data_IF_373027630828
#
_entry.id   IF_373027630828
#
_cell.length_a   1.000
_cell.length_b   1.000
_cell.length_c   1.000
_cell.angle_alpha   90.00
_cell.angle_beta   90.00
_cell.angle_gamma   90.00
#
_symmetry.space_group_name_H-M   'P 1'
#
loop_
_entity.id
_entity.type
_entity.pdbx_description
1 polymer ?
#
# COMPACT_ATOMS: atom_id res chain seq x y z
N UNK A 1 3.13 16.83 0.50
CA UNK A 1 2.61 14.71 -0.02
C UNK A 1 2.58 15.28 -1.47
N UNK A 2 3.15 14.38 -2.29
CA UNK A 2 3.29 14.75 -3.93
C UNK A 2 1.65 14.71 -4.50
N UNK A 3 0.58 14.20 -4.14
CA UNK A 3 -0.70 13.93 -4.63
C UNK A 3 -1.18 15.03 -4.52
N UNK A 4 -0.72 16.16 -3.58
CA UNK A 4 -1.52 17.28 -3.80
C UNK A 4 -1.12 18.35 -4.84
N UNK A 5 -0.09 18.25 -5.73
CA UNK A 5 0.39 19.20 -6.75
C UNK A 5 -0.22 19.52 -8.30
N UNK A 6 -0.54 20.18 -8.70
CA UNK A 6 -1.07 20.28 -9.75
C UNK A 6 -0.79 19.17 -10.61
N UNK A 7 0.27 18.93 -11.14
CA UNK A 7 0.50 18.06 -12.10
C UNK A 7 0.17 16.57 -11.42
N UNK A 8 -0.08 15.83 -10.41
CA UNK A 8 -0.87 14.82 -10.09
C UNK A 8 -2.37 15.00 -10.19
N UNK A 9 -2.98 16.25 -9.86
CA UNK A 9 -4.50 16.00 -10.13
C UNK A 9 -4.76 16.17 -11.41
N UNK A 10 -3.93 16.68 -11.99
CA UNK A 10 -4.32 16.57 -13.56
C UNK A 10 -4.07 15.65 -14.71
N UNK A 11 -2.78 15.05 -14.25
CA UNK A 11 -2.82 13.30 -14.59
C UNK A 11 -3.73 11.86 -14.01
N UNK A 12 -3.80 12.29 -12.73
CA UNK A 12 -4.81 11.34 -11.88
C UNK A 12 -6.28 11.26 -11.71
N UNK A 13 -7.09 10.01 -12.37
CA UNK A 13 -8.36 10.72 -12.12
C UNK A 13 -9.09 10.15 -10.81
N UNK A 14 -9.76 11.14 -10.44
CA UNK A 14 -10.37 10.90 -9.05
C UNK A 14 -11.61 9.86 -9.19
N UNK A 15 -11.35 8.23 -8.95
CA UNK A 15 -13.06 7.60 -8.94
C UNK A 15 -13.07 6.94 -8.15
N UNK A 16 -13.77 5.90 -7.71
CA UNK A 16 -14.10 4.61 -7.34
C UNK A 16 -13.85 3.55 -7.99
N UNK A 17 -13.50 2.12 -7.75
CA UNK A 17 -13.25 1.06 -8.94
C UNK A 17 -14.49 0.68 -8.74
N UNK A 18 -15.73 0.36 -10.45
CA UNK A 18 -16.84 0.04 -10.11
C UNK A 18 -16.60 -1.58 -9.78
N UNK A 19 -17.68 -2.31 -8.99
CA UNK A 19 -17.67 -3.14 -8.04
C UNK A 19 -17.94 -4.43 -9.16
N UNK A 20 -18.40 -4.74 -10.64
CA UNK A 20 -18.23 -5.42 -11.47
C UNK A 20 -17.39 -5.36 -12.41
N UNK A 21 -16.40 -4.59 -11.89
CA UNK A 21 -14.78 -4.84 -12.41
C UNK A 21 -14.41 -5.62 -11.53
N UNK A 22 -14.32 -5.09 -10.42
CA UNK A 22 -13.54 -5.53 -9.05
C UNK A 22 -14.14 -7.09 -9.39
N UNK A 23 -15.32 -7.53 -9.29
CA UNK A 23 -15.54 -8.76 -9.43
C UNK A 23 -15.05 -9.73 -10.27
N UNK A 24 -15.21 -9.58 -11.46
CA UNK A 24 -14.53 -9.57 -12.67
C UNK A 24 -12.82 -9.98 -12.62
N UNK A 25 -12.14 -8.98 -11.61
CA UNK A 25 -10.48 -8.94 -11.65
C UNK A 25 -10.49 -10.38 -10.49
N UNK A 26 -11.74 -10.29 -9.76
CA UNK A 26 -11.38 -11.20 -8.74
C UNK A 26 -11.40 -12.78 -9.07
N UNK A 27 -12.30 -13.17 -10.00
CA UNK A 27 -12.73 -14.58 -10.36
C UNK A 27 -11.95 -14.84 -11.45
N UNK A 28 -11.28 -13.84 -12.46
CA UNK A 28 -10.48 -14.31 -13.15
C UNK A 28 -8.58 -14.90 -12.34
N UNK A 29 -8.45 -14.00 -11.12
CA UNK A 29 -7.64 -14.04 -10.45
C UNK A 29 -7.69 -15.77 -9.65
N UNK A 30 -8.73 -15.93 -8.99
CA UNK A 30 -9.51 -16.71 -8.42
C UNK A 30 -9.27 -18.80 -9.45
N UNK A 31 -9.36 -18.29 -10.30
CA UNK A 31 -9.07 -19.04 -11.56
C UNK A 31 -7.80 -19.76 -11.94
N UNK A 32 -6.54 -19.17 -11.40
CA UNK A 32 -5.30 -19.99 -11.82
C UNK A 32 -4.62 -20.35 -10.61
N UNK A 33 -3.91 -21.15 -11.18
CA UNK A 33 -2.82 -22.06 -10.40
C UNK A 33 -2.39 -21.42 -9.44
N UNK A 34 -2.06 -20.10 -9.25
CA UNK A 34 -1.30 -19.21 -8.57
C UNK A 34 -2.28 -18.27 -7.27
N UNK A 35 -1.33 -18.89 -6.17
CA UNK A 35 -2.23 -18.75 -4.79
C UNK A 35 -2.19 -17.13 -5.02
N UNK A 36 -3.20 -16.02 -5.50
CA UNK A 36 -2.88 -14.53 -5.09
C UNK A 36 -2.89 -14.33 -3.64
N UNK A 37 -2.49 -13.20 -3.71
CA UNK A 37 -2.68 -12.14 -2.56
C UNK A 37 -3.21 -11.09 -3.39
N UNK A 38 -4.14 -10.59 -2.88
CA UNK A 38 -4.22 -8.68 -3.14
C UNK A 38 -4.50 -7.78 -2.29
N UNK A 39 -3.73 -6.60 -2.24
CA UNK A 39 -4.31 -5.47 -1.80
C UNK A 39 -5.18 -4.37 -1.92
N UNK A 40 -5.71 -4.24 -1.34
CA UNK A 40 -6.72 -2.95 -1.65
C UNK A 40 -6.33 -1.93 -0.66
N UNK A 41 -5.30 -1.24 -1.85
CA UNK A 41 -4.40 0.54 -1.21
C UNK A 41 -3.63 0.43 -2.50
N UNK A 42 -3.69 2.00 -2.82
CA UNK A 42 -2.43 2.84 -3.74
C UNK A 42 -2.31 3.70 -3.55
N UNK A 43 -3.37 4.56 -4.27
CA UNK A 43 -3.43 5.98 -4.39
C UNK A 43 -5.00 6.76 -3.99
N UNK A 44 -5.14 6.81 -2.44
CA UNK A 44 -6.04 7.44 -1.96
C UNK A 44 -6.69 6.24 -0.82
N UNK A 45 -7.41 6.46 0.02
CA UNK A 45 -8.27 5.85 0.75
C UNK A 45 -9.12 4.98 0.51
N UNK A 46 -8.97 3.57 0.47
CA UNK A 46 -9.95 2.74 0.61
C UNK A 46 -11.19 2.29 1.34
N UNK A 47 -10.85 3.25 2.01
CA UNK A 47 -12.55 3.00 3.36
C UNK A 47 -13.64 4.17 2.65
N UNK A 48 -13.35 5.12 1.73
CA UNK A 48 -14.06 5.68 1.25
C UNK A 48 -15.15 5.17 0.05
N UNK A 49 -14.46 3.75 -0.23
CA UNK A 49 -15.26 3.32 -1.07
C UNK A 49 -16.72 2.81 -0.66
N UNK A 50 -17.71 2.67 -0.90
CA UNK A 50 -19.13 1.97 -0.01
C UNK A 50 -19.17 0.78 -0.36
N UNK A 51 -18.43 0.17 -0.38
CA UNK A 51 -18.10 -0.97 -0.98
C UNK A 51 -17.10 -1.78 -0.79
N UNK A 52 -16.17 -1.41 -0.15
CA UNK A 52 -14.82 -1.65 0.16
C UNK A 52 -14.79 -3.00 0.60
N UNK A 53 -15.89 -3.51 2.22
CA UNK A 53 -16.49 -4.65 2.88
C UNK A 53 -16.48 -5.37 2.01
N UNK A 54 -17.79 -5.17 0.77
CA UNK A 54 -18.25 -6.30 0.22
C UNK A 54 -16.68 -6.90 -0.77
N UNK A 55 -16.36 -6.06 -1.51
CA UNK A 55 -15.38 -6.47 -2.07
C UNK A 55 -13.87 -7.34 -1.29
N UNK A 56 -13.80 -6.87 -0.01
CA UNK A 56 -12.58 -7.76 0.59
C UNK A 56 -13.89 -9.39 0.71
N UNK A 57 -15.34 -8.83 0.94
CA UNK A 57 -15.71 -10.16 1.01
C UNK A 57 -15.97 -11.25 0.11
N UNK A 58 -16.22 -10.86 -1.52
CA UNK A 58 -15.98 -11.36 -2.45
C UNK A 58 -14.70 -11.89 -2.64
N UNK A 59 -13.66 -10.61 -2.36
CA UNK A 59 -12.37 -12.07 -2.51
C UNK A 59 -11.77 -12.94 -1.88
N UNK A 60 -12.62 -12.94 -0.64
CA UNK A 60 -12.54 -13.96 0.62
C UNK A 60 -13.45 -15.25 0.26
N UNK A 61 -14.51 -14.84 -0.33
CA UNK A 61 -15.38 -15.95 -1.04
C UNK A 61 -15.01 -16.37 -2.13
N UNK A 62 -13.80 -15.95 -3.14
CA UNK A 62 -13.65 -16.40 -4.07
C UNK A 62 -12.10 -17.48 -3.92
N UNK A 63 -11.59 -17.38 -2.66
CA UNK A 63 -10.96 -18.36 -2.10
C UNK A 63 -9.25 -17.65 -1.88
N UNK A 64 -9.49 -16.34 -2.48
CA UNK A 64 -7.96 -15.54 -2.53
C UNK A 64 -7.62 -15.84 -1.19
N UNK A 65 -5.98 -16.03 -0.97
CA UNK A 65 -5.66 -16.34 0.42
C UNK A 65 -5.29 -15.56 1.17
N UNK A 66 -5.23 -14.37 0.58
CA UNK A 66 -4.79 -13.44 1.40
C UNK A 66 -5.21 -12.22 0.97
N UNK A 67 -5.67 -11.37 1.84
CA UNK A 67 -6.23 -10.02 1.47
C UNK A 67 -6.28 -8.86 2.37
N UNK A 68 -5.56 -8.23 1.97
CA UNK A 68 -5.11 -6.96 2.94
C UNK A 68 -5.76 -5.43 2.23
N UNK A 69 -5.22 -4.98 3.30
CA UNK A 69 -5.44 -3.34 3.00
C UNK A 69 -4.97 -1.95 3.73
N UNK A 70 -4.61 -1.32 3.80
CA UNK A 70 -4.38 0.01 3.99
C UNK A 70 -5.25 1.01 4.23
N UNK A 71 -5.02 1.89 5.04
CA UNK A 71 -5.99 2.97 5.46
C UNK A 71 -5.94 4.00 6.46
N UNK A 72 -5.56 5.28 6.54
CA UNK A 72 -5.75 5.95 7.47
C UNK A 72 -6.17 6.11 8.72
N UNK A 73 -7.35 5.49 8.86
CA UNK A 73 -8.11 4.82 9.91
C UNK A 73 -9.77 5.64 9.93
N UNK A 74 -9.60 7.07 9.45
CA UNK A 74 -10.45 7.52 9.56
C UNK A 74 -12.25 7.31 8.75
N UNK A 75 -12.25 6.49 8.52
CA UNK A 75 -13.57 5.97 7.76
C UNK A 75 -13.64 4.65 8.22
N UNK A 76 -13.36 4.06 9.26
CA UNK A 76 -13.08 2.81 9.65
C UNK A 76 -13.26 2.71 11.06
N UNK A 77 -14.23 2.41 11.38
CA UNK A 77 -14.93 1.97 12.46
C UNK A 77 -14.94 0.96 13.52
N UNK A 78 -15.44 0.78 14.66
CA UNK A 78 -15.23 -0.54 15.65
C UNK A 78 -15.74 -1.62 14.74
N UNK A 79 -17.02 -1.20 14.34
CA UNK A 79 -18.32 -1.96 13.71
C UNK A 79 -17.91 -2.67 12.94
N UNK A 80 -17.27 -2.07 11.40
CA UNK A 80 -16.65 -2.41 10.55
C UNK A 80 -15.30 -2.88 11.02
N UNK A 81 -14.45 -3.15 11.73
CA UNK A 81 -13.53 -3.69 12.03
C UNK A 81 -14.16 -4.60 12.55
N UNK A 82 -14.94 -5.08 13.05
CA UNK A 82 -15.34 -6.43 13.46
C UNK A 82 -15.78 -7.27 12.50
N UNK A 83 -16.42 -6.59 11.70
CA UNK A 83 -17.10 -7.26 10.03
C UNK A 83 -15.88 -7.77 9.22
N UNK A 84 -14.97 -6.84 9.45
CA UNK A 84 -13.73 -7.34 8.59
C UNK A 84 -13.04 -8.46 9.35
N UNK A 85 -12.86 -8.42 10.48
CA UNK A 85 -12.40 -9.75 11.44
C UNK A 85 -13.38 -11.07 11.08
N UNK A 86 -14.55 -11.11 10.83
CA UNK A 86 -15.24 -12.19 10.71
C UNK A 86 -15.63 -12.83 9.11
N UNK A 87 -14.81 -11.93 8.48
CA UNK A 87 -15.09 -12.09 6.89
C UNK A 87 -13.26 -12.49 6.99
N UNK A 88 -12.45 -12.46 7.83
CA UNK A 88 -11.39 -12.84 7.58
C UNK A 88 -10.10 -12.11 6.45
N UNK A 89 -10.12 -10.72 7.23
CA UNK A 89 -9.02 -9.79 6.68
C UNK A 89 -7.62 -10.53 6.99
N UNK A 90 -7.11 -10.73 6.28
CA UNK A 90 -5.25 -10.82 6.75
C UNK A 90 -4.35 -10.10 7.17
N UNK A 91 -4.61 -8.89 6.85
CA UNK A 91 -4.21 -7.82 7.23
C UNK A 91 -4.58 -6.56 7.13
N UNK A 92 -4.35 -5.67 8.12
CA UNK A 92 -5.10 -4.19 8.30
C UNK A 92 -3.76 -3.12 8.47
N UNK A 93 -3.02 -2.27 7.88
CA UNK A 93 -2.42 -1.73 7.97
C UNK A 93 -2.83 -0.36 8.48
N UNK A 94 -2.18 0.08 9.27
CA UNK A 94 -2.98 1.90 9.51
C UNK A 94 -1.76 2.69 9.34
N UNK A 95 -1.85 3.54 8.79
CA UNK A 95 -0.70 4.76 8.75
C UNK A 95 -1.17 6.08 9.51
N UNK A 96 0.29 5.79 10.53
CA UNK A 96 0.19 6.40 11.22
C UNK A 96 1.61 7.59 11.70
N UNK A 97 1.39 8.80 10.91
CA UNK A 97 2.69 9.82 11.41
C UNK A 97 2.87 10.41 12.56
N UNK A 98 3.75 10.28 13.47
CA UNK A 98 4.27 10.76 14.74
C UNK A 98 3.24 10.14 15.49
N UNK A 99 3.41 11.28 17.02
CA UNK A 99 2.14 11.28 18.44
C UNK A 99 2.35 12.80 18.38
N UNK A 100 1.39 12.88 19.22
CA UNK A 100 0.12 13.96 19.62
C UNK A 100 0.17 15.16 18.67
N UNK A 101 0.46 16.04 18.34
CA UNK A 101 0.59 17.92 17.72
C UNK A 101 0.84 17.27 15.95
N UNK A 102 1.86 16.13 15.95
CA UNK A 102 2.87 15.99 15.20
C UNK A 102 2.15 15.16 14.12
N UNK A 103 1.10 14.22 14.96
CA UNK A 103 0.38 13.09 13.84
C UNK A 103 -1.18 13.94 13.58
N UNK A 104 -1.53 15.10 14.80
CA UNK A 104 -2.61 16.29 14.11
C UNK A 104 -2.31 17.01 12.95
N UNK A 105 -1.00 17.49 12.81
CA UNK A 105 -0.77 18.52 11.58
C UNK A 105 -0.69 17.43 10.55
N UNK A 106 0.36 16.55 10.74
CA UNK A 106 0.25 15.27 9.36
C UNK A 106 -0.90 15.15 8.69
N UNK A 107 -2.05 14.23 9.77
CA UNK A 107 -3.06 13.71 9.47
C UNK A 107 -4.36 14.58 9.54
N UNK A 108 -4.44 15.83 9.86
CA UNK A 108 -5.51 16.36 10.04
C UNK A 108 -6.76 16.04 9.01
N UNK A 109 -8.11 15.63 9.38
CA UNK A 109 -8.25 16.20 10.61
C UNK A 109 -8.79 15.06 12.32
N UNK A 110 -7.87 14.70 11.51
CA UNK A 110 -7.97 13.27 12.66
C UNK A 110 -7.60 14.11 13.57
N UNK A 111 -7.72 13.77 14.82
CA UNK A 111 -7.47 13.80 16.35
C UNK A 111 -6.13 12.30 17.28
N UNK A 112 -5.21 12.49 17.37
CA UNK A 112 -4.40 11.74 17.66
C UNK A 112 -4.98 10.83 19.26
N UNK A 113 -5.17 11.00 20.18
CA UNK A 113 -6.38 10.25 21.34
C UNK A 113 -7.54 9.67 20.68
N UNK A 114 -8.16 10.11 19.92
CA UNK A 114 -9.30 9.29 18.82
C UNK A 114 -8.67 8.55 18.26
N UNK A 115 -7.59 8.69 17.58
CA UNK A 115 -7.64 7.24 16.73
C UNK A 115 -6.24 6.77 17.54
N UNK A 116 -5.62 6.85 18.66
CA UNK A 116 -5.22 5.56 19.55
C UNK A 116 -6.15 5.08 19.95
N UNK A 117 -7.15 5.47 20.93
CA UNK A 117 -7.66 5.17 21.54
C UNK A 117 -8.90 4.11 20.62
N UNK A 118 -9.15 4.54 18.95
CA UNK A 118 -9.96 3.35 17.90
C UNK A 118 -9.49 2.58 17.81
N UNK A 119 -7.74 2.40 17.71
CA UNK A 119 -6.52 1.26 17.12
C UNK A 119 -7.11 0.50 18.43
N UNK A 120 -7.02 0.76 19.84
CA UNK A 120 -6.87 -0.05 21.10
C UNK A 120 -8.04 -0.94 21.16
N UNK A 121 -9.54 -0.69 20.12
CA UNK A 121 -10.79 -1.03 20.04
C UNK A 121 -10.91 -2.35 19.70
N UNK A 122 -10.04 -1.84 18.20
CA UNK A 122 -9.60 -2.88 17.20
C UNK A 122 -9.35 -3.53 17.89
N UNK A 123 -8.01 -3.66 18.94
CA UNK A 123 -7.06 -4.64 18.92
C UNK A 123 -7.82 -6.19 20.39
N UNK A 124 -9.16 -4.75 20.90
CA UNK A 124 -9.79 -5.53 22.02
C UNK A 124 -10.79 -6.72 21.37
N UNK A 125 -11.41 -5.93 20.31
CA UNK A 125 -12.37 -6.70 19.60
C UNK A 125 -11.64 -7.93 18.57
N UNK A 126 -10.37 -8.21 18.31
CA UNK A 126 -9.47 -9.60 18.24
C UNK A 126 -9.43 -10.00 18.80
N UNK A 127 -8.85 -9.60 20.40
CA UNK A 127 -8.91 -10.65 21.65
C UNK A 127 -10.31 -11.16 21.98
N UNK A 128 -10.56 -10.63 21.85
CA UNK A 128 -12.72 -11.26 22.38
C UNK A 128 -12.91 -12.23 21.46
N UNK A 129 -12.55 -12.08 20.68
CA UNK A 129 -12.59 -13.09 19.20
C UNK A 129 -12.09 -14.43 19.29
N UNK A 130 -10.63 -14.46 20.38
CA UNK A 130 -9.42 -14.98 20.03
C UNK A 130 -9.19 -15.47 18.82
N UNK A 131 -9.03 -14.05 18.01
CA UNK A 131 -8.44 -14.29 16.34
C UNK A 131 -6.57 -13.94 16.53
N UNK A 132 -6.21 -14.67 15.56
CA UNK A 132 -5.00 -14.26 15.35
C UNK A 132 -5.13 -12.87 14.06
N UNK A 133 -5.90 -12.86 13.31
CA UNK A 133 -5.95 -11.84 12.46
C UNK A 133 -7.13 -11.16 12.35
N UNK A 134 -7.63 -9.77 11.49
CA UNK A 134 -6.15 -9.17 10.75
C UNK A 134 -5.07 -9.05 11.64
N UNK A 135 -4.08 -9.37 10.89
CA UNK A 135 -2.64 -8.81 11.82
C UNK A 135 -2.60 -7.01 11.58
N UNK A 136 -2.36 -6.25 12.96
CA UNK A 136 -3.07 -5.26 13.07
C UNK A 136 -1.58 -4.38 12.96
N UNK A 137 -1.17 -3.74 11.80
CA UNK A 137 0.41 -2.79 12.08
C UNK A 137 -0.36 -1.64 11.54
N UNK A 138 0.50 -0.87 12.48
CA UNK A 138 0.80 0.58 12.32
C UNK A 138 2.36 0.90 11.78
N UNK A 139 2.01 1.59 10.83
CA UNK A 139 3.15 2.20 10.04
C UNK A 139 3.35 3.66 9.95
N UNK A 140 4.23 4.36 10.10
CA UNK A 140 4.69 5.54 9.53
C UNK A 140 5.92 5.94 9.34
N UNK A 141 6.18 7.00 8.95
CA UNK A 141 7.46 7.42 8.65
C UNK A 141 8.53 8.14 9.60
N UNK A 142 10.06 7.53 9.56
CA UNK A 142 10.83 7.78 10.11
C UNK A 142 10.91 9.72 10.56
N UNK A 143 10.73 10.53 9.44
CA UNK A 143 11.12 11.50 9.92
C UNK A 143 9.70 12.25 10.80
N UNK A 144 8.50 11.11 11.09
CA UNK A 144 7.71 12.35 11.18
C UNK A 144 7.57 11.85 12.93
N UNK A 145 8.71 10.17 13.19
CA UNK A 145 8.59 9.53 14.31
C UNK A 145 9.81 9.92 15.28
N UNK A 146 10.81 10.48 14.85
CA UNK A 146 12.31 10.64 15.17
C UNK A 146 12.58 11.87 16.27
N UNK A 147 11.67 12.57 16.40
CA UNK A 147 11.15 13.82 17.31
C UNK A 147 11.11 12.95 19.10
N UNK A 148 10.16 11.74 18.89
CA UNK A 148 10.06 10.88 19.91
C UNK A 148 9.50 9.62 19.84
N UNK A 149 10.39 8.69 19.53
CA UNK A 149 10.18 7.30 18.87
C UNK A 149 10.06 6.48 20.01
N UNK A 150 9.96 6.65 20.95
CA UNK A 150 10.13 6.29 22.50
C UNK A 150 8.92 6.20 22.83
N UNK A 151 7.94 7.13 23.03
CA UNK A 151 6.57 7.18 23.21
C UNK A 151 5.59 6.63 21.76
N UNK A 152 5.90 6.60 20.95
CA UNK A 152 5.19 6.07 18.74
C UNK A 152 5.27 4.67 19.23
N UNK A 153 6.50 3.90 19.68
CA UNK A 153 6.71 2.59 19.96
C UNK A 153 5.95 2.19 21.55
N UNK A 154 6.20 2.60 22.23
CA UNK A 154 5.62 2.28 23.77
C UNK A 154 3.78 2.54 23.38
N UNK A 155 3.45 3.55 22.52
CA UNK A 155 1.85 3.56 22.72
C UNK A 155 1.38 2.55 21.67
N UNK A 156 2.20 2.39 20.88
CA UNK A 156 1.07 1.21 19.86
C UNK A 156 1.76 -0.61 19.77
N UNK A 157 2.88 -0.67 20.35
CA UNK A 157 3.42 -1.69 20.80
C UNK A 157 2.24 -2.90 21.86
N UNK A 158 1.74 -2.50 23.01
CA UNK A 158 0.87 -3.28 23.67
C UNK A 158 -0.69 -2.69 22.74
N UNK A 159 -0.96 -2.64 21.87
CA UNK A 159 -2.15 -2.12 21.03
C UNK A 159 -2.14 -2.82 19.55
N UNK A 160 -1.37 -3.17 19.24
CA UNK A 160 -1.28 -4.14 17.65
C UNK A 160 -0.57 -4.91 17.87
N UNK A 161 -0.35 -5.81 16.94
CA UNK A 161 0.47 -7.02 16.43
C UNK A 161 2.08 -6.70 15.54
N UNK A 162 2.02 -5.52 15.28
CA UNK A 162 3.36 -5.23 14.92
C UNK A 162 3.21 -3.56 14.53
N UNK A 163 4.40 -2.46 14.87
CA UNK A 163 5.01 -1.43 14.90
C UNK A 163 6.02 -1.49 13.74
N UNK A 164 5.76 -0.46 12.62
CA UNK A 164 6.97 -0.64 11.70
C UNK A 164 7.37 1.16 11.60
N UNK A 165 8.29 1.82 10.98
CA UNK A 165 8.55 3.10 10.22
C UNK A 165 9.25 2.19 9.21
N UNK A 166 9.57 3.45 8.06
CA UNK A 166 9.93 3.13 6.65
C UNK A 166 10.72 4.89 6.54
N UNK A 167 11.91 4.59 5.28
CA UNK A 167 11.93 6.06 5.20
C UNK A 167 11.16 7.05 4.73
N UNK A 168 11.27 8.20 4.24
CA UNK A 168 10.46 9.09 3.81
C UNK A 168 11.18 9.04 2.18
N UNK A 169 10.34 8.82 1.55
CA UNK A 169 10.46 8.71 0.08
C UNK A 169 10.14 9.91 -0.81
N UNK A 170 11.20 10.01 -1.57
CA UNK A 170 11.13 11.47 -2.50
C UNK A 170 10.17 11.53 -3.81
N UNK A 171 8.86 11.70 -3.70
CA UNK A 171 8.20 11.41 -5.10
C UNK A 171 7.88 12.61 -5.69
N UNK A 172 8.68 13.96 -4.65
CA UNK A 172 8.33 15.68 -5.44
C UNK A 172 10.12 15.13 -6.17
N UNK A 173 10.87 14.26 -6.40
CA UNK A 173 12.27 14.27 -7.34
C UNK A 173 13.17 15.30 -6.91
N UNK A 174 13.06 15.93 -5.37
CA UNK A 174 13.72 16.63 -5.16
C UNK A 174 15.58 15.91 -4.70
N UNK A 175 15.48 14.83 -5.08
CA UNK A 175 16.97 14.13 -4.67
C UNK A 175 17.58 14.59 -5.66
N UNK A 176 19.42 14.87 -5.33
CA UNK A 176 20.19 15.44 -6.46
C UNK A 176 20.92 14.22 -6.85
N UNK A 177 21.58 13.46 -5.87
CA UNK A 177 22.53 12.97 -5.84
C UNK A 177 22.35 11.76 -5.63
N UNK A 178 21.55 10.93 -6.56
CA UNK A 178 21.34 9.63 -6.83
C UNK A 178 21.79 8.29 -7.41
N UNK A 179 22.47 7.52 -6.23
CA UNK A 179 23.37 5.90 -7.10
C UNK A 179 22.35 5.08 -7.11
N UNK A 180 22.22 4.40 -8.01
CA UNK A 180 21.80 3.49 -8.67
C UNK A 180 22.77 2.11 -8.18
N UNK A 181 22.15 1.21 -8.12
CA UNK A 181 22.59 -0.43 -8.13
C UNK A 181 23.00 -0.67 -9.17
N UNK A 182 24.09 -1.17 -9.60
CA UNK A 182 24.66 -1.51 -10.80
C UNK A 182 23.78 -2.91 -11.48
N UNK A 183 23.92 -3.25 -12.21
CA UNK A 183 23.29 -4.39 -13.51
C UNK A 183 21.82 -5.24 -12.55
N UNK A 184 21.04 -4.07 -12.42
CA UNK A 184 19.72 -4.08 -11.49
C UNK A 184 18.63 -4.46 -12.27
N UNK A 185 17.96 -5.17 -12.06
CA UNK A 185 16.80 -6.17 -12.53
C UNK A 185 15.84 -5.94 -11.72
N UNK A 186 14.69 -5.68 -11.72
CA UNK A 186 13.75 -5.56 -11.15
C UNK A 186 12.92 -6.72 -10.71
N UNK A 187 12.59 -7.09 -9.56
CA UNK A 187 11.28 -8.10 -9.47
C UNK A 187 10.44 -7.75 -9.84
N UNK A 188 9.98 -6.37 -9.32
CA UNK A 188 8.52 -6.18 -9.09
C UNK A 188 7.50 -6.85 -10.51
N UNK A 189 7.44 -6.27 -11.80
CA UNK A 189 7.10 -6.65 -13.18
C UNK A 189 6.96 -8.13 -13.25
N UNK A 190 7.20 -9.18 -12.44
CA UNK A 190 7.18 -10.50 -12.40
C UNK A 190 6.23 -11.54 -11.25
N UNK A 191 6.21 -10.06 -10.36
CA UNK A 191 5.21 -10.86 -8.59
C UNK A 191 3.81 -9.98 -8.44
N UNK A 192 4.11 -8.30 -8.93
CA UNK A 192 3.02 -7.56 -9.01
C UNK A 192 2.29 -7.41 -9.97
N UNK A 193 0.94 -7.02 -10.38
CA UNK A 193 0.51 -5.83 -11.04
C UNK A 193 -0.40 -5.12 -10.48
N UNK A 194 -0.79 -3.91 -10.94
CA UNK A 194 -1.11 -2.35 -10.28
C UNK A 194 -2.23 -2.26 -11.09
N UNK A 195 -3.25 -2.54 -10.39
CA UNK A 195 -4.65 -1.81 -10.80
C UNK A 195 -5.57 -0.42 -10.87
N UNK A 196 -5.32 0.32 -11.46
CA UNK A 196 -6.01 1.55 -11.14
C UNK A 196 -7.38 1.45 -10.89
N UNK A 197 -8.12 2.39 -10.18
CA UNK A 197 -9.83 2.17 -9.69
C UNK A 197 -10.28 2.94 -11.59
N UNK A 198 -9.73 3.29 -12.34
CA UNK A 198 -10.50 3.12 -13.43
C UNK A 198 -10.51 2.20 -14.35
N UNK A 199 -9.78 0.60 -13.49
CA UNK A 199 -9.24 -0.60 -14.24
C UNK A 199 -8.19 -0.10 -15.02
N UNK A 200 -7.31 0.80 -15.50
CA UNK A 200 -5.98 0.82 -16.08
C UNK A 200 -5.09 0.36 -15.28
N UNK A 201 -4.30 -0.35 -15.90
CA UNK A 201 -2.90 -0.93 -15.32
C UNK A 201 -1.37 -0.13 -16.12
N UNK A 202 -1.03 0.13 -14.17
CA UNK A 202 0.37 0.80 -14.35
C UNK A 202 1.27 0.24 -14.37
N UNK A 203 2.79 0.10 -14.60
CA UNK A 203 3.50 -0.65 -14.96
C UNK A 203 4.26 -1.32 -13.82
N UNK A 204 4.07 -0.75 -12.48
CA UNK A 204 4.54 -0.84 -11.34
C UNK A 204 3.86 0.05 -10.35
N UNK A 205 3.64 -0.88 -8.97
CA UNK A 205 3.00 0.44 -7.45
C UNK A 205 3.64 1.92 -7.47
N UNK A 206 4.95 1.91 -7.96
CA UNK A 206 6.03 2.66 -7.69
C UNK A 206 5.56 3.90 -8.73
N UNK A 207 4.80 3.38 -9.82
CA UNK A 207 4.53 4.34 -10.77
C UNK A 207 3.33 5.51 -10.58
N UNK A 208 3.50 6.08 -9.48
CA UNK A 208 2.94 6.88 -8.72
C UNK A 208 1.96 8.14 -9.59
N UNK A 209 2.95 8.52 -10.60
CA UNK A 209 2.47 9.42 -11.52
C UNK A 209 1.69 9.27 -12.63
N UNK A 210 1.32 7.43 -13.04
CA UNK A 210 0.60 6.77 -13.93
C UNK A 210 1.23 6.80 -15.10
N UNK A 211 2.51 6.72 -15.31
CA UNK A 211 3.33 7.40 -16.76
C UNK A 211 3.62 6.50 -17.62
N UNK A 212 3.08 4.81 -17.18
CA UNK A 212 3.13 3.90 -18.22
C UNK A 212 1.61 3.32 -17.95
N UNK A 213 1.06 3.09 -19.04
CA UNK A 213 -0.11 2.13 -19.11
C UNK A 213 0.03 1.08 -19.66
N UNK A 214 0.18 0.32 -19.26
CA UNK A 214 0.17 -1.49 -19.83
C UNK A 214 -1.03 -1.68 -20.17
N UNK A 215 -1.85 -1.40 -20.13
CA UNK A 215 -3.42 -2.29 -20.16
C UNK A 215 -4.54 -1.74 -19.70
N UNK A 216 -6.03 -2.40 -20.22
CA UNK A 216 -6.85 -1.95 -19.10
C UNK A 216 -7.83 -3.18 -18.79
N UNK A 217 -8.42 -3.27 -17.83
CA UNK A 217 -8.90 -4.45 -17.52
C UNK A 217 -10.67 -4.12 -17.86
N UNK A 218 -11.23 -2.97 -18.22
CA UNK A 218 -12.50 -2.96 -18.51
C UNK A 218 -12.56 -3.70 -20.14
N UNK A 219 -11.14 -4.18 -20.83
CA UNK A 219 -11.27 -4.47 -22.48
C UNK A 219 -10.45 -5.05 -22.23
N UNK A 220 -9.75 -5.91 -21.47
CA UNK A 220 -8.58 -7.15 -21.68
C UNK A 220 -8.60 -7.58 -19.77
N UNK A 221 -8.37 -9.14 -20.19
CA UNK A 221 -8.43 -9.75 -19.24
C UNK A 221 -6.98 -9.74 -18.52
N UNK A 222 -6.77 -10.41 -17.22
CA UNK A 222 -5.21 -10.10 -16.07
C UNK A 222 -4.44 -10.88 -16.84
N UNK A 223 -4.84 -11.95 -17.04
CA UNK A 223 -4.05 -12.65 -18.17
C UNK A 223 -3.29 -12.08 -19.52
N UNK A 224 -4.33 -11.75 -20.19
CA UNK A 224 -3.56 -10.32 -21.61
C UNK A 224 -2.59 -9.72 -21.46
N UNK A 225 -3.24 -8.98 -20.29
CA UNK A 225 -2.79 -7.54 -19.84
C UNK A 225 -1.05 -8.35 -19.40
N UNK A 226 -0.97 -9.26 -18.00
CA UNK A 226 0.54 -9.45 -17.75
C UNK A 226 1.42 -10.26 -18.42
N UNK A 227 0.54 -10.91 -20.04
CA UNK A 227 1.19 -11.27 -20.91
C UNK A 227 1.62 -10.10 -22.13
N UNK A 228 0.94 -9.34 -21.80
CA UNK A 228 1.26 -8.39 -23.34
C UNK A 228 2.08 -7.78 -23.67
N UNK A 229 2.25 -7.29 -24.50
CA UNK A 229 3.34 -6.86 -25.33
C UNK A 229 4.11 -5.79 -24.37
N UNK A 230 3.59 -4.46 -24.36
CA UNK A 230 3.69 -3.82 -23.16
C UNK A 230 4.56 -4.35 -21.82
N UNK A 231 3.98 -5.26 -21.21
CA UNK A 231 4.75 -5.92 -19.97
C UNK A 231 6.02 -6.87 -20.30
N UNK A 232 5.82 -7.16 -21.32
CA UNK A 232 7.07 -8.12 -21.87
C UNK A 232 8.09 -7.35 -22.36
N UNK A 233 7.95 -6.06 -23.16
CA UNK A 233 9.43 -5.83 -23.38
C UNK A 233 9.59 -4.20 -22.22
N UNK A 234 8.99 -4.41 -21.03
CA UNK A 234 9.09 -3.49 -19.97
C UNK A 234 10.38 -5.20 -19.46
N UNK A 235 9.75 -6.15 -19.22
CA UNK A 235 10.17 -7.09 -18.48
C UNK A 235 12.29 -7.32 -19.64
N UNK A 236 12.22 -6.87 -20.83
CA UNK A 236 13.19 -7.16 -21.67
C UNK A 236 14.24 -6.53 -21.28
N UNK A 237 13.79 -4.99 -21.25
CA UNK A 237 15.01 -4.14 -20.78
C UNK A 237 15.22 -4.15 -19.25
N UNK A 238 14.53 -4.68 -18.33
CA UNK A 238 15.15 -5.28 -17.13
C UNK A 238 15.88 -6.61 -17.27
N UNK A 239 15.86 -7.37 -17.91
CA UNK A 239 16.62 -8.13 -17.96
C UNK A 239 18.32 -7.66 -18.72
N UNK A 240 18.27 -6.83 -19.36
CA UNK A 240 19.68 -6.00 -19.88
C UNK A 240 19.99 -5.12 -19.05
N UNK A 241 19.48 -5.32 -17.53
CA UNK A 241 19.87 -4.08 -16.73
C UNK A 241 19.29 -2.35 -17.42
N UNK A 242 18.71 -2.25 -17.85
CA UNK A 242 18.57 -1.13 -18.27
C UNK A 242 17.08 -0.41 -17.85
N UNK A 243 16.28 -0.69 -17.40
CA UNK A 243 15.01 -0.31 -16.94
C UNK A 243 15.33 1.38 -15.95
N UNK A 244 16.36 1.50 -15.45
CA UNK A 244 16.81 2.66 -14.94
C UNK A 244 17.10 3.94 -15.73
N UNK A 245 17.60 3.29 -16.94
CA UNK A 245 17.82 4.01 -18.11
C UNK A 245 17.03 4.40 -19.23
N UNK A 246 15.99 3.33 -19.33
CA UNK A 246 14.81 3.50 -20.58
C UNK A 246 13.63 3.16 -20.17
N UNK A 247 13.24 3.37 -18.76
CA UNK A 247 11.59 2.83 -18.48
C UNK A 247 11.09 4.82 -17.53
N UNK A 248 10.44 4.98 -18.02
CA UNK A 248 10.02 6.43 -17.16
C UNK A 248 10.09 6.98 -16.00
N UNK A 249 9.05 5.28 -15.63
CA UNK A 249 8.93 5.16 -13.73
C UNK A 249 10.35 5.07 -13.37
N UNK A 250 11.42 4.22 -13.91
CA UNK A 250 12.24 3.21 -13.07
C UNK A 250 13.52 4.37 -13.43
N UNK A 251 13.51 5.40 -13.90
CA UNK A 251 14.09 6.68 -13.85
C UNK A 251 14.01 7.33 -12.46
N UNK A 252 12.86 7.61 -11.89
CA UNK A 252 13.16 8.55 -10.54
C UNK A 252 12.70 7.18 -9.19
N UNK A 253 12.58 5.78 -9.63
CA UNK A 253 12.25 4.88 -8.89
C UNK A 253 13.58 4.28 -7.68
N UNK A 254 12.78 4.57 -6.64
CA UNK A 254 13.91 4.39 -5.38
C UNK A 254 14.38 2.94 -4.75
N UNK A 255 13.62 2.15 -5.81
CA UNK A 255 14.02 0.49 -5.41
C UNK A 255 15.34 0.29 -5.95
N UNK A 256 15.90 0.93 -7.10
CA UNK A 256 17.00 0.30 -7.60
C UNK A 256 18.16 1.66 -6.59
N UNK A 257 18.01 2.22 -5.85
CA UNK A 257 19.07 3.21 -5.44
C UNK A 257 19.95 2.32 -3.99
N UNK A 258 21.01 2.72 -4.10
CA UNK A 258 22.05 2.53 -2.85
C UNK A 258 21.50 3.61 -1.73
N UNK A 259 21.41 2.48 -0.71
CA UNK A 259 21.53 2.67 0.30
C UNK A 259 21.92 2.52 1.73
N UNK A 260 22.87 3.62 2.39
CA UNK A 260 22.85 3.49 3.51
C UNK A 260 22.00 3.04 5.04
N UNK A 261 22.73 2.12 5.24
CA UNK A 261 21.42 2.01 7.37
C UNK A 261 22.13 2.69 8.23
N UNK A 262 21.65 3.21 8.44
CA UNK A 262 21.46 4.29 10.16
C UNK A 262 20.96 3.36 10.77
N UNK A 263 20.81 3.20 12.07
CA UNK A 263 20.29 2.58 13.31
C UNK A 263 20.31 3.86 14.53
N UNK A 264 19.31 3.47 15.26
CA UNK A 264 19.21 4.20 16.73
C UNK A 264 18.55 2.89 17.82
N UNK A 265 19.08 3.32 18.84
CA UNK A 265 18.73 2.38 19.80
C UNK A 265 16.92 3.38 20.68
N UNK A 266 15.97 2.85 20.91
CA UNK A 266 14.54 3.04 21.12
C UNK A 266 14.14 1.58 21.89
N UNK A 267 13.84 2.43 23.56
CA UNK A 267 13.56 1.26 24.29
C UNK A 267 14.73 -0.62 24.26
N UNK A 268 15.73 -0.25 24.20
CA UNK A 268 16.95 -1.19 24.04
C UNK A 268 16.65 -2.00 22.84
N UNK A 269 16.18 -1.62 21.57
CA UNK A 269 15.82 -1.81 20.62
C UNK A 269 16.51 -1.28 19.23
N UNK A 270 17.50 -2.19 18.70
CA UNK A 270 18.13 -0.88 17.77
C UNK A 270 17.26 -1.10 16.32
N UNK A 271 17.02 0.08 15.90
CA UNK A 271 16.08 0.58 14.85
C UNK A 271 16.58 0.80 13.27
#
# INVERSE_FOLDING_TARGET
CYTVTDEFKSKVKKTLMDYDLFTKIIDECSKQDSHYSIRLSWRGEPFLHPRIIDMIRYAKSKGIKEVSTLTHGGFLDPEKFEELLEIGLDWLTISFDGVDETYEQIRFPLKYEESVNKIKKYYEIKKKHNSVKPVIKVQGVWPAIAKNPEKYFSTFTPITDQVASSPLLDYLRKDTNIEYIENFTCPVLYQRMTVDASGDVKLCFNDEMGSVNVGNLNKETVSQVWRGEKLQKAREIHLKHLGVKEIAPCKHCFYPRKTQKNSTEVDGRSI
#
